data_IF_613256012049
#
_entry.id   IF_613256012049
#
_cell.length_a   1.000
_cell.length_b   1.000
_cell.length_c   1.000
_cell.angle_alpha   90.00
_cell.angle_beta   90.00
_cell.angle_gamma   90.00
#
_symmetry.space_group_name_H-M   'P 1'
#
loop_
_entity.id
_entity.type
_entity.pdbx_description
1 polymer ?
#
# COMPACT_ATOMS: atom_id res chain seq x y z
N UNK A 1 22.22 12.52 13.36
CA UNK A 1 21.79 12.07 11.95
C UNK A 1 20.80 13.15 11.97
N UNK A 2 20.58 14.40 11.37
CA UNK A 2 20.16 15.26 10.89
C UNK A 2 18.71 14.82 9.98
N UNK A 3 17.24 14.59 10.80
CA UNK A 3 16.38 14.13 10.26
C UNK A 3 15.38 15.20 9.52
N UNK A 4 16.14 14.80 8.13
CA UNK A 4 15.39 15.88 7.12
C UNK A 4 13.75 15.73 6.59
N UNK A 5 13.22 16.37 7.98
CA UNK A 5 11.51 16.61 8.00
C UNK A 5 11.83 17.30 6.44
N UNK A 6 10.98 16.89 5.05
CA UNK A 6 10.90 17.61 4.22
C UNK A 6 9.54 18.62 4.42
N UNK A 7 9.84 19.94 4.15
CA UNK A 7 8.99 20.83 4.01
C UNK A 7 7.46 20.38 3.65
N UNK A 8 6.93 20.50 4.87
CA UNK A 8 4.87 19.78 4.44
C UNK A 8 4.56 20.72 3.09
N UNK A 9 4.54 20.77 1.91
CA UNK A 9 3.88 21.57 1.32
C UNK A 9 2.08 21.94 1.36
N UNK A 10 1.21 22.74 1.70
CA UNK A 10 0.54 23.67 1.70
C UNK A 10 -0.39 22.24 0.83
N UNK A 11 0.07 21.88 -0.56
CA UNK A 11 -0.76 20.89 -1.47
C UNK A 11 -0.51 19.96 -0.98
N UNK A 12 0.13 19.08 0.03
CA UNK A 12 0.25 17.57 0.81
C UNK A 12 -0.84 16.96 0.90
N UNK A 13 -2.27 17.88 1.63
CA UNK A 13 -3.55 17.73 2.08
C UNK A 13 -4.41 17.51 0.72
N UNK A 14 -4.06 17.89 -0.06
CA UNK A 14 -5.14 17.80 -0.96
C UNK A 14 -4.65 16.64 -2.00
N UNK A 15 -3.18 16.60 -1.94
CA UNK A 15 -2.81 15.28 -2.84
C UNK A 15 -2.91 13.76 -1.59
N UNK A 16 -3.12 13.96 -0.65
CA UNK A 16 -3.32 13.04 0.34
C UNK A 16 -4.80 12.79 0.04
N UNK A 17 -6.21 14.07 0.56
CA UNK A 17 -7.35 13.60 0.03
C UNK A 17 -7.86 12.73 -1.53
N UNK A 18 -6.50 13.30 -2.42
CA UNK A 18 -7.21 12.90 -4.01
C UNK A 18 -6.57 11.51 -3.73
N UNK A 19 -5.71 11.30 -3.29
CA UNK A 19 -5.29 9.67 -3.07
C UNK A 19 -6.01 8.37 -2.54
N UNK A 20 -6.33 8.83 -1.48
CA UNK A 20 -6.84 8.40 -0.40
C UNK A 20 -8.14 7.99 -0.90
N UNK A 21 -9.12 9.23 -1.14
CA UNK A 21 -10.83 9.39 -0.97
C UNK A 21 -10.96 8.81 -2.61
N UNK A 22 -10.81 8.11 -3.38
CA UNK A 22 -10.57 7.67 -4.11
C UNK A 22 -12.06 7.36 -4.70
N UNK A 23 -13.22 8.36 -5.14
CA UNK A 23 -14.10 8.05 -5.48
C UNK A 23 -14.12 8.00 -7.17
N UNK A 24 -13.07 8.19 -7.68
CA UNK A 24 -12.88 7.64 -9.38
C UNK A 24 -11.37 7.20 -9.49
N UNK A 25 -11.34 6.55 -10.67
CA UNK A 25 -10.01 5.83 -10.97
C UNK A 25 -9.31 7.50 -11.09
N UNK A 26 -8.19 7.58 -10.27
CA UNK A 26 -7.09 8.69 -10.81
C UNK A 26 -5.58 8.62 -11.79
N UNK A 27 -5.52 9.13 -12.61
CA UNK A 27 -4.03 8.75 -13.56
C UNK A 27 -3.36 10.33 -12.99
N UNK A 28 -2.28 10.27 -13.00
CA UNK A 28 -1.12 11.30 -12.68
C UNK A 28 -0.12 10.48 -13.54
N UNK A 29 1.09 11.37 -13.71
CA UNK A 29 2.03 11.32 -14.39
C UNK A 29 3.14 10.62 -13.16
N UNK A 30 3.99 10.20 -13.91
CA UNK A 30 5.37 9.26 -13.12
C UNK A 30 5.71 10.55 -12.20
N UNK A 31 6.29 10.87 -12.89
CA UNK A 31 6.81 12.47 -12.13
C UNK A 31 6.10 13.09 -10.91
N UNK A 32 4.64 13.25 -11.34
CA UNK A 32 3.94 13.95 -10.22
C UNK A 32 4.09 12.67 -9.14
N UNK A 33 3.83 11.52 -9.28
CA UNK A 33 3.48 10.70 -8.13
C UNK A 33 4.84 10.71 -7.49
N UNK A 34 6.03 10.35 -7.68
CA UNK A 34 7.24 10.92 -7.07
C UNK A 34 7.40 11.86 -6.18
N UNK A 35 6.77 13.51 -6.09
CA UNK A 35 6.54 14.46 -5.43
C UNK A 35 5.46 13.73 -4.66
N UNK A 36 4.51 13.18 -4.70
CA UNK A 36 3.05 13.01 -3.82
C UNK A 36 3.41 11.74 -2.88
N UNK A 37 4.39 10.52 -4.00
CA UNK A 37 4.82 9.25 -2.96
C UNK A 37 4.90 9.59 -1.35
N UNK A 38 6.04 10.33 -0.92
CA UNK A 38 6.51 10.57 0.54
C UNK A 38 5.29 11.11 1.20
N UNK A 39 4.21 11.37 0.92
CA UNK A 39 3.09 11.76 1.88
C UNK A 39 2.00 10.54 1.75
N UNK A 40 2.16 9.65 1.14
CA UNK A 40 1.80 8.41 1.16
C UNK A 40 1.64 6.83 1.35
N UNK A 41 2.81 7.13 1.15
CA UNK A 41 3.94 6.00 1.87
C UNK A 41 3.57 5.10 2.83
N UNK A 42 3.12 6.04 4.30
CA UNK A 42 2.55 5.03 5.15
C UNK A 42 1.75 4.52 5.49
N UNK A 43 0.78 4.29 3.98
CA UNK A 43 -0.61 4.05 3.42
C UNK A 43 -0.37 3.10 2.68
N UNK A 44 0.53 3.09 1.44
CA UNK A 44 0.48 2.20 0.62
C UNK A 44 2.34 1.19 0.57
N UNK A 45 2.11 0.25 0.11
CA UNK A 45 3.28 -0.53 0.21
C UNK A 45 3.67 -1.04 -0.92
N UNK A 46 4.76 -0.63 -1.66
CA UNK A 46 5.12 -1.81 -2.90
C UNK A 46 5.31 -3.12 -2.61
N UNK A 47 4.32 -3.84 -3.85
CA UNK A 47 4.04 -5.10 -3.78
C UNK A 47 4.85 -5.56 -5.02
N UNK A 48 5.29 -5.50 -6.02
CA UNK A 48 6.10 -6.11 -6.70
C UNK A 48 6.43 -4.45 -8.23
N UNK A 49 7.81 -4.80 -8.39
CA UNK A 49 8.47 -4.25 -9.82
C UNK A 49 8.62 -5.18 -11.10
N UNK A 50 7.70 -4.83 -11.94
CA UNK A 50 8.82 -5.91 -13.10
C UNK A 50 9.02 -5.01 -14.55
N UNK A 51 10.00 -5.29 -15.23
CA UNK A 51 10.01 -4.61 -16.88
C UNK A 51 9.26 -5.78 -17.59
N UNK A 52 8.99 -4.90 -18.60
CA UNK A 52 8.23 -5.67 -19.20
C UNK A 52 9.06 -5.86 -20.66
N UNK A 53 9.38 -7.41 -21.13
CA UNK A 53 10.25 -7.12 -22.02
C UNK A 53 9.69 -7.37 -23.47
N UNK A 54 8.50 -7.20 -23.66
CA UNK A 54 7.93 -7.04 -25.10
C UNK A 54 8.58 -5.46 -25.60
N UNK A 55 9.01 -4.83 -25.18
CA UNK A 55 9.25 -3.53 -25.44
C UNK A 55 11.01 -2.89 -24.93
N UNK A 56 11.20 -3.86 -24.10
CA UNK A 56 12.37 -3.72 -23.33
C UNK A 56 12.41 -2.29 -22.56
N UNK A 57 11.33 -1.22 -22.47
CA UNK A 57 11.59 0.58 -22.38
C UNK A 57 10.50 0.25 -21.31
N UNK A 58 10.02 -0.44 -20.61
CA UNK A 58 9.07 -0.09 -19.63
C UNK A 58 9.06 -0.74 -18.26
N UNK A 59 9.01 -0.40 -16.88
CA UNK A 59 8.82 -0.93 -15.85
C UNK A 59 7.74 -0.46 -15.33
N UNK A 60 7.09 -1.53 -14.44
CA UNK A 60 5.74 -1.12 -13.70
C UNK A 60 6.24 -1.40 -12.84
N UNK A 61 5.42 -0.92 -11.44
CA UNK A 61 5.44 -0.81 -10.35
C UNK A 61 4.08 -1.14 -10.31
N UNK A 62 3.62 -1.60 -8.94
CA UNK A 62 2.35 -1.80 -8.53
C UNK A 62 2.72 -1.69 -6.86
N UNK A 63 1.63 -0.94 -6.19
CA UNK A 63 1.49 -0.56 -4.89
C UNK A 63 0.25 -1.01 -4.49
N UNK A 64 -0.11 -1.39 -2.94
CA UNK A 64 -1.29 -1.79 -2.63
C UNK A 64 -1.34 -1.44 -1.29
N UNK A 65 -2.89 -0.77 -1.08
CA UNK A 65 -2.90 -0.40 1.03
C UNK A 65 -2.58 -1.55 1.70
N UNK A 66 -2.03 -0.81 2.59
CA UNK A 66 -1.32 -2.05 3.94
C UNK A 66 -2.31 -2.40 4.79
N UNK A 67 -3.67 -1.81 4.77
CA UNK A 67 -5.00 -2.03 5.03
C UNK A 67 -5.22 -3.52 4.53
N UNK A 68 -5.44 -3.43 3.27
CA UNK A 68 -5.26 -5.04 2.33
C UNK A 68 -5.44 -5.71 3.18
N UNK A 69 -6.39 -6.56 3.29
CA UNK A 69 -6.21 -8.15 3.46
C UNK A 69 -7.67 -8.92 2.65
N UNK A 70 -6.76 -9.44 2.25
CA UNK A 70 -7.57 -10.10 1.09
C UNK A 70 -7.67 -11.29 1.51
N UNK A 71 -7.42 -12.02 2.96
CA UNK A 71 -8.29 -13.15 3.35
C UNK A 71 -8.39 -12.87 4.75
N UNK A 72 -9.96 -13.54 5.05
CA UNK A 72 -10.41 -13.44 6.53
C UNK A 72 -9.37 -14.28 7.53
N UNK A 73 -9.51 -13.27 9.14
CA UNK A 73 -8.40 -14.24 9.38
C UNK A 73 -8.84 -15.37 10.38
N UNK A 74 -8.21 -16.35 10.24
CA UNK A 74 -8.72 -18.16 11.07
C UNK A 74 -9.24 -17.25 11.91
N UNK A 75 -10.59 -17.66 12.65
CA UNK A 75 -10.76 -17.92 14.07
C UNK A 75 -9.90 -19.09 14.50
N UNK A 76 -9.59 -18.72 16.56
CA UNK A 76 -8.75 -19.78 16.90
C UNK A 76 -9.83 -21.04 17.06
N UNK A 77 -9.15 -22.22 16.75
CA UNK A 77 -9.95 -23.40 17.12
C UNK A 77 -10.05 -23.32 18.52
N UNK A 78 -11.10 -24.09 18.88
CA UNK A 78 -10.97 -24.75 20.52
C UNK A 78 -10.03 -25.35 20.97
N UNK A 79 -9.33 -25.24 21.79
CA UNK A 79 -8.30 -26.68 22.70
C UNK A 79 -8.64 -27.43 22.58
N UNK A 80 -8.68 -28.25 22.03
CA UNK A 80 -9.09 -29.99 21.97
C UNK A 80 -7.85 -30.44 23.38
N UNK A 81 -8.02 -30.49 24.20
CA UNK A 81 -7.69 -31.68 25.25
C UNK A 81 -6.40 -31.43 25.32
N UNK A 82 -6.17 -30.60 26.49
CA UNK A 82 -4.58 -30.80 27.26
C UNK A 82 -3.43 -30.47 27.11
N UNK A 83 -3.35 -29.68 26.07
CA UNK A 83 -1.78 -29.59 25.65
C UNK A 83 -1.86 -27.85 25.23
N UNK A 84 -1.54 -26.62 26.28
CA UNK A 84 -1.95 -25.54 26.10
C UNK A 84 -0.50 -25.38 25.04
N UNK A 85 -0.64 -24.98 23.75
CA UNK A 85 0.00 -24.53 22.64
C UNK A 85 0.19 -23.19 23.32
N UNK A 86 1.71 -22.48 23.73
CA UNK A 86 1.91 -21.56 23.43
C UNK A 86 1.72 -20.89 22.01
N UNK A 87 0.63 -19.92 21.80
CA UNK A 87 0.17 -19.37 20.37
C UNK A 87 0.23 -18.04 20.49
N UNK A 88 0.86 -17.00 19.35
CA UNK A 88 1.27 -15.79 19.27
C UNK A 88 -0.03 -15.04 19.79
N UNK A 89 -0.14 -14.42 20.32
CA UNK A 89 -1.47 -13.17 20.52
C UNK A 89 -1.53 -12.46 18.86
N UNK A 90 -2.98 -12.12 18.49
CA UNK A 90 -2.87 -11.57 17.14
C UNK A 90 -3.88 -11.54 17.21
N UNK A 91 -4.12 -9.99 16.89
CA UNK A 91 -5.51 -9.35 16.75
C UNK A 91 -6.02 -9.47 15.11
N UNK A 92 -7.35 -10.22 15.45
CA UNK A 92 -8.19 -10.02 14.44
C UNK A 92 -8.57 -8.67 13.77
N UNK A 93 -7.95 -8.69 12.43
CA UNK A 93 -8.25 -7.14 11.60
C UNK A 93 -9.21 -7.87 10.47
N UNK A 94 -10.11 -6.43 10.32
CA UNK A 94 -10.93 -6.74 9.54
C UNK A 94 -10.96 -6.66 8.28
N UNK A 95 -11.46 -7.57 6.91
CA UNK A 95 -11.52 -7.71 5.82
C UNK A 95 -11.67 -6.59 5.47
N UNK A 96 -11.50 -6.15 3.95
CA UNK A 96 -12.26 -5.71 2.99
C UNK A 96 -11.94 -3.51 3.56
N UNK A 97 -11.09 -3.85 4.31
CA UNK A 97 -11.17 -2.02 4.65
C UNK A 97 -10.55 -1.47 3.89
N UNK A 98 -9.77 -1.57 2.77
CA UNK A 98 -9.45 -0.89 1.61
C UNK A 98 -8.65 -1.63 0.25
N UNK A 99 -9.45 -1.28 -0.63
CA UNK A 99 -9.62 -1.73 -2.14
C UNK A 99 -8.16 -1.52 -3.29
N UNK A 100 -8.00 -0.29 -2.82
CA UNK A 100 -6.65 0.74 -3.57
C UNK A 100 -5.92 -0.18 -4.23
N UNK A 101 -5.33 -0.09 -5.12
CA UNK A 101 -4.45 -0.23 -5.90
C UNK A 101 -3.90 0.43 -7.33
N UNK A 102 -2.36 0.86 -6.84
CA UNK A 102 -1.52 1.73 -7.73
C UNK A 102 -0.80 0.83 -8.39
N UNK A 103 -0.62 1.52 -10.32
CA UNK A 103 0.20 1.03 -11.24
C UNK A 103 0.69 1.86 -11.29
N UNK A 104 1.80 2.05 -11.62
CA UNK A 104 2.83 3.07 -12.25
C UNK A 104 3.75 2.81 -13.03
N UNK A 105 3.79 3.21 -14.12
CA UNK A 105 4.16 2.67 -15.45
C UNK A 105 5.42 3.91 -15.87
N UNK A 106 6.65 3.50 -16.42
CA UNK A 106 7.98 4.21 -16.58
C UNK A 106 8.61 3.80 -18.12
N UNK A 107 9.23 4.80 -18.74
CA UNK A 107 10.01 4.14 -19.63
C UNK A 107 11.33 3.97 -18.78
N UNK A 108 12.17 3.04 -18.97
CA UNK A 108 13.03 2.62 -19.00
C UNK A 108 14.28 3.19 -19.97
#
# INVERSE_FOLDING_TARGET
>A
MSEAMMPISPDALHHRTRLFDLTKPVTISAEKFNEVWPYVDAVYTKLQSERLQAYGTLRVQKYECRLRKSKKSSTTREDTEGKAIKRRHSSIRTQDLCHVRIKVTRPV
#
